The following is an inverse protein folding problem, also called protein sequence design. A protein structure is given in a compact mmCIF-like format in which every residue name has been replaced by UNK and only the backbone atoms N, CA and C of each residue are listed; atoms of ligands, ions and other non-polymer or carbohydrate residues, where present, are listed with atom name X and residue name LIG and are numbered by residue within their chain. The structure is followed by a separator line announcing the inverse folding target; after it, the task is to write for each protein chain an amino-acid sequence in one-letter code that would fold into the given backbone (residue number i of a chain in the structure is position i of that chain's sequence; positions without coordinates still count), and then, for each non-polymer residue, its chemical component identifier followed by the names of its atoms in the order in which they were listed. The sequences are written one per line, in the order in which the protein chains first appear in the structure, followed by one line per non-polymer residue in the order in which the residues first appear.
data_IF_807478045525
#
_entry.id   IF_807478045525
#
_cell.length_a   1.000
_cell.length_b   1.000
_cell.length_c   1.000
_cell.angle_alpha   90.00
_cell.angle_beta   90.00
_cell.angle_gamma   90.00
#
_symmetry.space_group_name_H-M   'P 1'
#
loop_
_entity.id
_entity.type
_entity.pdbx_description
1 polymer ?
#
# COMPACT_ATOMS: atom_id res chain seq x y z
N UNK A 1 26.87 -13.17 -9.95
CA UNK A 1 25.26 -13.50 -9.77
C UNK A 1 25.24 -11.95 -8.74
N UNK A 2 24.78 -11.47 -9.07
CA UNK A 2 24.51 -10.30 -7.27
C UNK A 2 22.91 -10.67 -7.38
N UNK A 3 23.01 -11.48 -5.70
CA UNK A 3 21.25 -11.48 -5.11
C UNK A 3 21.03 -9.87 -4.96
N UNK A 4 20.41 -9.47 -5.55
CA UNK A 4 19.29 -8.23 -5.35
C UNK A 4 18.12 -8.45 -4.48
N UNK A 5 18.72 -8.21 -3.30
CA UNK A 5 18.25 -7.93 -1.94
C UNK A 5 17.19 -6.86 -2.20
N UNK A 6 16.35 -6.59 -1.87
CA UNK A 6 15.43 -5.32 -2.53
C UNK A 6 15.66 -5.12 -0.82
N UNK A 7 16.35 -3.55 -1.16
CA UNK A 7 16.97 -2.72 -0.27
C UNK A 7 15.82 -2.16 0.72
N UNK A 8 16.05 -2.13 1.61
CA UNK A 8 14.86 -1.71 2.76
C UNK A 8 14.18 -0.65 2.47
N UNK A 9 13.78 -0.30 1.84
CA UNK A 9 13.26 1.29 1.45
C UNK A 9 12.28 1.88 2.55
N UNK A 10 12.89 1.50 3.86
CA UNK A 10 12.42 2.60 5.40
C UNK A 10 11.69 4.02 4.57
N UNK A 11 10.30 3.80 4.74
CA UNK A 11 9.66 5.38 4.28
C UNK A 11 8.90 5.28 2.92
N UNK A 12 8.49 4.22 2.60
CA UNK A 12 7.73 4.28 1.15
C UNK A 12 6.30 3.59 1.36
N UNK A 13 5.91 2.99 3.07
CA UNK A 13 4.86 2.95 3.73
C UNK A 13 4.24 3.39 4.89
N UNK A 14 2.96 3.17 5.00
CA UNK A 14 1.98 3.95 6.20
C UNK A 14 1.78 2.72 6.28
N UNK A 15 1.22 2.99 8.14
CA UNK A 15 0.13 2.13 8.49
C UNK A 15 -1.33 2.58 7.85
N UNK A 16 -2.49 1.25 8.10
CA UNK A 16 -3.40 1.51 7.67
C UNK A 16 -4.05 2.58 8.16
N UNK A 17 -4.12 3.06 9.16
CA UNK A 17 -4.91 4.04 9.85
C UNK A 17 -4.16 5.08 9.00
N UNK A 18 -3.01 5.06 8.94
CA UNK A 18 -2.00 6.73 8.14
C UNK A 18 -3.15 6.82 6.87
N UNK A 19 -3.44 5.64 6.10
CA UNK A 19 -3.74 5.48 4.54
C UNK A 19 -5.24 5.55 4.55
N UNK A 20 -5.96 5.03 5.65
CA UNK A 20 -7.48 5.70 5.50
C UNK A 20 -7.44 7.24 5.99
N UNK A 21 -6.37 7.84 6.75
CA UNK A 21 -6.47 9.40 6.76
C UNK A 21 -6.20 10.22 5.21
N UNK A 22 -4.97 9.64 5.29
CA UNK A 22 -4.63 10.23 3.68
C UNK A 22 -5.69 10.01 2.61
N UNK A 23 -6.33 9.34 2.27
CA UNK A 23 -7.46 8.54 1.43
C UNK A 23 -8.26 9.33 1.96
N UNK A 24 -8.87 9.80 2.81
CA UNK A 24 -10.26 10.64 3.61
C UNK A 24 -11.00 9.36 3.59
N UNK A 25 -10.89 8.32 4.06
CA UNK A 25 -11.54 6.60 4.00
C UNK A 25 -12.03 6.02 4.81
N UNK A 26 -12.85 5.55 4.94
CA UNK A 26 -12.87 4.61 6.10
C UNK A 26 -11.84 3.50 6.20
N UNK A 27 -11.29 2.61 7.36
CA UNK A 27 -10.55 1.30 7.55
C UNK A 27 -11.22 0.08 6.93
N UNK A 28 -12.23 0.29 7.09
CA UNK A 28 -12.72 -0.57 6.21
C UNK A 28 -12.75 -0.54 4.21
N UNK A 29 -12.54 0.91 4.06
CA UNK A 29 -12.35 0.96 2.67
C UNK A 29 -11.17 0.64 2.24
N UNK A 30 -10.11 0.74 2.67
CA UNK A 30 -8.91 0.27 3.09
C UNK A 30 -8.58 -1.80 2.74
N UNK A 31 -9.43 -1.97 4.12
CA UNK A 31 -9.11 -3.65 3.71
C UNK A 31 -9.67 -4.27 2.57
N UNK A 32 -11.29 -3.32 1.79
CA UNK A 32 -11.81 -3.49 0.64
C UNK A 32 -10.58 -3.38 -0.59
N UNK A 33 -10.18 -2.16 -0.35
CA UNK A 33 -9.27 -1.96 -2.11
C UNK A 33 -8.07 -2.84 -1.93
N UNK A 34 -7.16 -3.44 -0.29
CA UNK A 34 -6.14 -4.30 0.09
C UNK A 34 -6.92 -5.86 -0.79
N UNK A 35 -7.80 -6.38 -0.40
CA UNK A 35 -8.63 -7.47 -1.20
C UNK A 35 -8.97 -6.89 -2.84
N UNK A 36 -9.01 -6.00 -3.15
CA UNK A 36 -9.42 -6.28 -4.10
C UNK A 36 -8.18 -5.56 -5.32
N UNK A 37 -7.02 -5.79 -4.57
CA UNK A 37 -5.78 -5.46 -5.41
C UNK A 37 -5.53 -4.02 -5.51
N UNK A 38 -6.11 -3.04 -5.37
CA UNK A 38 -6.17 -1.63 -5.91
C UNK A 38 -5.18 -0.92 -4.26
N UNK A 39 -4.97 -1.70 -3.34
CA UNK A 39 -3.67 -1.27 -2.54
C UNK A 39 -2.68 -2.35 -2.31
N UNK A 40 -1.22 -2.17 -2.84
CA UNK A 40 -0.27 -2.73 -2.25
C UNK A 40 0.13 -2.96 -0.62
N UNK A 41 0.47 -3.65 -0.08
CA UNK A 41 1.10 -3.81 1.27
C UNK A 41 2.07 -4.80 1.52
N UNK A 42 3.18 -4.05 2.68
CA UNK A 42 4.06 -5.11 3.01
C UNK A 42 4.11 -5.59 4.19
N UNK A 43 4.71 -6.84 4.63
CA UNK A 43 4.61 -6.96 5.82
C UNK A 43 6.05 -6.49 6.23
N UNK A 44 5.92 -5.82 7.82
CA UNK A 44 7.26 -5.87 8.07
C UNK A 44 8.19 -7.06 9.26
N UNK A 45 9.45 -6.87 9.75
CA UNK A 45 9.66 -7.94 10.25
C UNK A 45 8.60 -7.99 11.73
N UNK A 46 8.51 -7.18 12.32
CA UNK A 46 7.35 -7.40 13.31
C UNK A 46 6.22 -7.91 13.39
N UNK A 47 5.47 -7.94 11.94
CA UNK A 47 4.56 -9.16 11.66
C UNK A 47 3.33 -7.66 11.06
N UNK A 48 3.84 -6.19 11.71
CA UNK A 48 2.74 -5.01 11.35
C UNK A 48 2.92 -4.93 9.33
N UNK A 49 1.36 -4.52 9.00
CA UNK A 49 0.93 -4.63 7.68
C UNK A 49 0.80 -3.18 7.70
N UNK A 50 1.78 -2.53 6.09
CA UNK A 50 1.92 -1.25 5.88
C UNK A 50 1.45 -1.20 4.49
N UNK A 51 0.70 -0.14 4.25
CA UNK A 51 0.76 0.40 2.56
C UNK A 51 1.86 1.13 1.90
N UNK A 52 1.60 0.48 0.56
CA UNK A 52 2.74 0.86 -0.15
C UNK A 52 2.55 2.30 -0.21
N UNK A 53 2.89 3.58 -0.18
CA UNK A 53 3.17 5.01 -0.97
C UNK A 53 2.64 4.88 -2.27
N UNK A 54 3.35 4.39 -3.00
CA UNK A 54 2.85 4.14 -4.38
C UNK A 54 1.71 4.01 -4.78
N UNK A 55 0.82 2.92 -3.91
CA UNK A 55 -0.50 2.43 -4.37
C UNK A 55 -1.71 3.11 -3.87
N UNK A 56 -1.04 4.51 -2.94
CA UNK A 56 -1.78 5.26 -2.27
C UNK A 56 -2.19 6.39 -3.55
N UNK A 57 -1.39 6.49 -4.48
CA UNK A 57 -1.95 7.45 -5.70
C UNK A 57 -2.85 7.41 -6.80
N UNK A 58 -3.64 8.64 -7.09
CA UNK A 58 -4.35 8.13 -8.45
C UNK A 58 -4.16 7.14 -9.35
N UNK A 59 -4.99 6.06 -9.01
CA UNK A 59 -5.31 5.02 -10.11
C UNK A 59 -5.50 5.40 -10.87
N UNK A 60 -4.56 5.82 -11.95
CA UNK A 60 -4.98 5.82 -13.69
C UNK A 60 -5.50 4.40 -14.16
N UNK A 61 -7.13 5.17 -14.24
CA UNK A 61 -8.15 3.86 -14.63
C UNK A 61 -7.45 3.37 -16.19
N UNK A 62 -6.99 2.18 -16.18
CA UNK A 62 -6.72 1.48 -17.62
C UNK A 62 -8.08 1.05 -18.16
N UNK A 63 -8.41 2.27 -19.09
CA UNK A 63 -9.57 1.62 -20.11
C UNK A 63 -11.65 2.35 -18.60
N UNK A 64 -11.30 4.01 -19.28
CA UNK A 64 -12.59 4.20 -19.87
C UNK A 64 -12.50 3.77 -21.36
N UNK A 65 -12.73 3.28 -22.17
CA UNK A 65 -13.55 3.29 -23.34
C UNK A 65 -14.06 1.99 -23.87
#
# INVERSE_FOLDING_TARGET
MSAAYPEPRIGRSVSLDHAAQLLGVSRRTIYNRIRDGRLQTIRTLGGSQRVLIESVGPQASPGAR
#
